data_IF_190187379155
#
_entry.id   IF_190187379155
#
_cell.length_a   1.000
_cell.length_b   1.000
_cell.length_c   1.000
_cell.angle_alpha   90.00
_cell.angle_beta   90.00
_cell.angle_gamma   90.00
#
_symmetry.space_group_name_H-M   'P 1'
#
loop_
_entity.id
_entity.type
_entity.pdbx_description
1 polymer ?
#
# COMPACT_ATOMS: atom_id res chain seq x y z
N UNK A 1 11.04 -4.07 -5.34
CA UNK A 1 10.88 -5.32 -5.52
C UNK A 1 10.86 -6.92 -6.26
N UNK A 2 9.67 -6.56 -7.11
CA UNK A 2 9.01 -7.58 -7.76
C UNK A 2 9.78 -8.31 -8.97
N UNK A 3 10.31 -6.90 -9.55
CA UNK A 3 11.35 -7.39 -10.78
C UNK A 3 13.20 -7.94 -10.06
N UNK A 4 13.35 -7.58 -8.94
CA UNK A 4 14.01 -7.87 -8.13
C UNK A 4 14.20 -9.86 -7.90
N UNK A 5 12.84 -9.77 -7.49
CA UNK A 5 12.39 -11.35 -7.17
C UNK A 5 12.47 -12.12 -8.78
N UNK A 6 12.16 -11.31 -9.54
CA UNK A 6 12.09 -11.96 -10.83
C UNK A 6 13.26 -12.33 -11.06
N UNK A 7 14.21 -11.15 -11.11
CA UNK A 7 16.03 -11.25 -11.63
C UNK A 7 16.41 -12.36 -10.68
N UNK A 8 16.30 -12.51 -9.83
CA UNK A 8 16.63 -14.03 -8.89
C UNK A 8 16.36 -15.27 -9.17
N UNK A 9 15.01 -15.18 -9.57
CA UNK A 9 14.54 -16.43 -9.50
C UNK A 9 14.96 -17.23 -10.82
N UNK A 10 14.87 -15.99 -11.93
CA UNK A 10 15.39 -16.54 -12.98
C UNK A 10 17.37 -16.88 -12.84
N UNK A 11 17.67 -16.55 -12.21
CA UNK A 11 19.42 -16.07 -12.12
C UNK A 11 19.92 -17.42 -11.44
N UNK A 12 18.84 -17.86 -10.31
CA UNK A 12 19.65 -19.00 -9.80
C UNK A 12 18.91 -20.26 -10.32
N UNK A 13 17.78 -20.36 -10.86
CA UNK A 13 17.00 -21.39 -11.86
C UNK A 13 15.93 -22.12 -10.49
N UNK A 14 14.99 -20.99 -10.03
CA UNK A 14 14.15 -21.84 -8.83
C UNK A 14 12.93 -21.73 -9.41
N UNK A 15 12.83 -21.94 -10.41
CA UNK A 15 11.52 -21.79 -11.09
C UNK A 15 11.75 -22.51 -12.28
N UNK A 16 10.58 -23.70 -13.00
CA UNK A 16 11.13 -24.20 -14.20
C UNK A 16 10.60 -23.30 -15.45
N UNK A 17 9.40 -22.24 -14.34
CA UNK A 17 8.85 -21.87 -15.57
C UNK A 17 9.13 -20.05 -15.53
N UNK A 18 9.17 -18.95 -16.45
CA UNK A 18 9.55 -18.04 -15.77
C UNK A 18 8.03 -17.08 -15.22
N UNK A 19 8.72 -16.57 -14.07
CA UNK A 19 7.93 -15.48 -13.66
C UNK A 19 8.18 -14.09 -14.29
N UNK A 20 6.92 -13.57 -14.80
CA UNK A 20 6.47 -12.58 -15.73
C UNK A 20 5.88 -11.50 -14.51
N UNK A 21 6.69 -10.18 -14.81
CA UNK A 21 6.40 -9.21 -13.60
C UNK A 21 5.46 -8.38 -14.97
N UNK A 22 3.86 -7.98 -14.48
CA UNK A 22 3.13 -7.20 -15.10
C UNK A 22 2.56 -6.33 -14.18
N UNK A 23 2.70 -4.52 -14.81
CA UNK A 23 2.58 -3.58 -13.50
C UNK A 23 1.04 -3.40 -14.23
N UNK A 24 -0.05 -3.56 -13.04
CA UNK A 24 -1.10 -3.09 -13.03
C UNK A 24 -1.72 -1.81 -11.92
N UNK A 25 -1.50 -0.66 -12.68
CA UNK A 25 -1.10 0.85 -11.74
C UNK A 25 -2.22 1.37 -11.02
N UNK A 26 -3.90 0.61 -12.36
CA UNK A 26 -5.25 1.47 -12.10
C UNK A 26 -5.78 1.29 -10.56
N UNK A 27 -6.61 2.34 -10.25
CA UNK A 27 -7.22 2.50 -8.80
C UNK A 27 -6.65 2.40 -7.70
N UNK A 28 -5.65 3.32 -7.44
CA UNK A 28 -4.40 2.65 -6.13
C UNK A 28 -4.03 1.06 -5.81
N UNK A 29 -4.19 -0.04 -7.32
CA UNK A 29 -4.10 -0.71 -6.87
C UNK A 29 -5.29 -2.08 -7.20
N UNK A 30 -6.37 -1.23 -7.05
CA UNK A 30 -7.96 -2.03 -7.05
C UNK A 30 -7.68 -2.88 -8.32
N UNK A 31 -7.41 -2.22 -9.46
CA UNK A 31 -7.21 -3.35 -10.58
C UNK A 31 -6.45 -4.73 -10.22
N UNK A 32 -5.23 -4.49 -9.57
CA UNK A 32 -4.80 -5.97 -9.50
C UNK A 32 -5.38 -6.98 -8.50
N UNK A 33 -5.88 -6.29 -7.46
CA UNK A 33 -6.28 -7.03 -7.07
C UNK A 33 -7.41 -7.86 -7.12
N UNK A 34 -8.69 -7.49 -8.02
CA UNK A 34 -9.51 -7.35 -8.48
C UNK A 34 -9.17 -8.75 -9.69
N UNK A 35 -7.95 -8.22 -10.12
CA UNK A 35 -7.54 -9.71 -11.51
C UNK A 35 -7.33 -10.64 -10.83
N UNK A 36 -6.53 -10.63 -9.52
CA UNK A 36 -6.20 -11.93 -8.86
C UNK A 36 -7.26 -12.43 -8.44
N UNK A 37 -8.35 -11.97 -7.26
CA UNK A 37 -9.76 -12.22 -6.78
C UNK A 37 -10.61 -13.04 -7.63
N UNK A 38 -10.60 -12.61 -9.21
CA UNK A 38 -11.63 -13.26 -9.94
C UNK A 38 -11.11 -14.42 -10.63
N UNK A 39 -9.53 -14.63 -10.62
CA UNK A 39 -8.80 -15.81 -11.10
C UNK A 39 -8.69 -16.78 -10.24
N UNK A 40 -9.63 -17.11 -9.66
CA UNK A 40 -9.95 -18.42 -8.75
C UNK A 40 -9.74 -19.78 -9.64
N UNK A 41 -8.80 -20.27 -8.44
CA UNK A 41 -8.44 -21.61 -8.94
C UNK A 41 -7.25 -21.74 -9.59
N UNK A 42 -6.45 -20.20 -9.99
CA UNK A 42 -5.59 -20.04 -10.92
C UNK A 42 -4.02 -19.65 -10.25
N UNK A 43 -3.11 -20.97 -10.12
CA UNK A 43 -2.13 -21.00 -8.92
C UNK A 43 -0.96 -20.23 -9.70
N UNK A 44 -0.85 -19.53 -10.88
CA UNK A 44 0.00 -18.98 -11.76
C UNK A 44 0.13 -17.55 -11.26
N UNK A 45 -1.36 -17.26 -10.59
CA UNK A 45 -1.52 -15.89 -10.63
C UNK A 45 -1.42 -15.11 -9.28
N UNK A 46 0.16 -14.56 -8.92
CA UNK A 46 0.36 -14.11 -7.81
C UNK A 46 0.31 -12.18 -7.78
N UNK A 47 0.33 -11.90 -6.69
CA UNK A 47 0.72 -10.22 -6.26
C UNK A 47 1.82 -10.18 -5.10
N UNK A 48 2.24 -9.07 -5.48
CA UNK A 48 2.89 -8.41 -4.56
C UNK A 48 2.13 -7.48 -4.28
N UNK A 49 1.43 -6.68 -2.67
CA UNK A 49 1.14 -5.73 -2.27
C UNK A 49 1.57 -5.22 -0.82
N UNK A 50 1.05 -3.80 -1.15
CA UNK A 50 1.74 -3.23 0.23
C UNK A 50 0.31 -2.72 1.38
N UNK A 51 0.41 -2.14 2.08
CA UNK A 51 -0.61 -1.31 3.47
C UNK A 51 -1.93 -1.26 2.10
N UNK A 52 -2.01 -0.49 1.00
CA UNK A 52 -3.14 -0.81 0.14
C UNK A 52 -3.92 -1.90 -0.31
N UNK A 53 -3.45 -3.20 0.41
CA UNK A 53 -4.41 -3.85 0.61
C UNK A 53 -5.51 -4.26 1.72
N UNK A 54 -4.97 -3.05 2.36
CA UNK A 54 -6.00 -2.59 3.61
C UNK A 54 -6.86 -1.55 3.27
N UNK A 55 -6.23 -0.66 2.99
CA UNK A 55 -6.14 1.04 2.84
C UNK A 55 -7.21 1.36 1.27
N UNK A 56 -6.71 0.60 0.24
CA UNK A 56 -7.78 0.85 -0.78
C UNK A 56 -9.09 0.50 -0.79
N UNK A 57 -9.70 -0.51 -0.12
CA UNK A 57 -11.21 -1.08 -0.19
C UNK A 57 -12.06 0.11 1.04
N UNK A 58 -11.04 0.27 1.47
CA UNK A 58 -11.36 1.32 2.89
C UNK A 58 -11.67 2.73 2.66
N UNK A 59 -10.78 3.43 1.19
CA UNK A 59 -10.90 4.32 1.16
C UNK A 59 -11.68 4.83 -0.07
N UNK A 60 -12.17 3.98 -0.91
CA UNK A 60 -12.92 3.76 -1.81
C UNK A 60 -13.63 2.78 -2.18
N UNK A 61 -14.06 2.24 -0.94
CA UNK A 61 -15.41 1.29 -1.49
C UNK A 61 -15.06 0.18 -2.44
N UNK A 62 -13.80 0.13 -3.56
CA UNK A 62 -13.80 -1.07 -4.00
C UNK A 62 -14.33 -2.50 -3.09
N UNK A 63 -15.03 -3.18 -4.20
CA UNK A 63 -15.60 -4.80 -3.52
C UNK A 63 -14.61 -5.91 -3.24
N UNK A 64 -13.13 -5.27 -2.24
CA UNK A 64 -12.42 -6.70 -2.36
C UNK A 64 -11.84 -6.75 -1.01
N UNK A 65 -11.61 -8.02 -0.18
CA UNK A 65 -10.72 -7.38 1.20
C UNK A 65 -9.73 -8.67 1.01
N UNK A 66 -8.61 -8.68 1.68
CA UNK A 66 -7.11 -9.64 1.33
C UNK A 66 -7.69 -11.11 1.50
N UNK A 67 -9.08 -11.34 2.79
CA UNK A 67 -9.59 -12.75 2.99
C UNK A 67 -10.06 -13.27 1.48
N UNK A 68 -10.17 -12.45 0.73
CA UNK A 68 -11.18 -12.64 -0.73
C UNK A 68 -9.86 -13.53 -1.46
N UNK A 69 -8.34 -13.64 -1.54
CA UNK A 69 -7.51 -13.76 -1.88
C UNK A 69 -6.26 -15.10 -0.77
N UNK A 70 -5.34 -15.69 -1.34
CA UNK A 70 -5.03 -17.08 -0.39
C UNK A 70 -3.53 -16.23 -0.09
N UNK A 71 -3.12 -16.01 1.11
CA UNK A 71 -2.01 -15.54 1.78
C UNK A 71 -0.60 -16.41 1.98
N UNK A 72 0.23 -16.02 0.93
CA UNK A 72 1.00 -17.07 0.92
C UNK A 72 2.43 -16.66 1.60
N UNK A 73 2.87 -15.40 1.77
CA UNK A 73 4.08 -15.00 2.72
C UNK A 73 4.50 -13.45 2.68
N UNK A 74 4.51 -13.36 4.04
CA UNK A 74 5.37 -12.00 4.29
C UNK A 74 6.82 -11.98 3.47
N UNK A 75 7.09 -10.87 2.84
CA UNK A 75 8.61 -10.88 2.29
C UNK A 75 9.79 -10.10 2.84
N UNK A 76 9.15 -8.65 2.92
CA UNK A 76 9.28 -8.08 3.79
C UNK A 76 8.95 -7.06 5.08
N UNK A 77 9.50 -6.25 5.69
CA UNK A 77 8.53 -4.91 6.50
C UNK A 77 8.92 -3.71 6.06
N UNK A 78 8.39 -2.65 5.81
CA UNK A 78 8.67 -1.28 5.63
C UNK A 78 8.85 -0.74 6.74
N UNK A 79 9.61 -0.17 7.37
CA UNK A 79 9.79 0.58 8.48
C UNK A 79 9.67 1.79 7.73
N UNK A 80 9.36 3.03 8.74
CA UNK A 80 9.25 3.92 8.71
C UNK A 80 9.91 5.37 9.43
N UNK A 81 10.67 6.47 9.39
CA UNK A 81 11.81 6.76 9.85
C UNK A 81 10.72 8.57 9.91
N UNK A 82 10.61 9.20 11.56
CA UNK A 82 10.47 10.08 11.45
C UNK A 82 11.64 11.41 11.29
N UNK A 83 11.84 12.20 10.26
CA UNK A 83 12.57 12.41 9.53
C UNK A 83 12.59 14.04 9.92
N UNK A 84 13.99 15.25 10.32
CA UNK A 84 13.80 16.62 10.29
C UNK A 84 14.96 17.17 9.97
N UNK A 85 15.26 18.52 9.42
CA UNK A 85 15.85 19.00 8.61
C UNK A 85 17.31 19.33 10.00
N UNK A 86 18.22 18.92 9.78
CA UNK A 86 19.57 18.97 10.59
C UNK A 86 19.99 19.84 11.22
N UNK A 87 19.32 21.18 10.59
CA UNK A 87 19.74 22.30 11.05
C UNK A 87 19.06 23.17 12.12
N UNK A 88 17.76 22.43 12.15
CA UNK A 88 16.44 22.78 13.05
C UNK A 88 16.91 22.55 14.34
N UNK A 89 17.91 21.68 14.44
CA UNK A 89 19.23 21.26 15.67
C UNK A 89 18.38 20.13 16.85
N UNK A 90 17.29 19.56 16.69
CA UNK A 90 16.38 18.80 17.31
C UNK A 90 17.42 18.04 17.85
N UNK A 91 17.44 17.17 19.06
CA UNK A 91 18.48 16.22 19.53
C UNK A 91 17.58 14.92 19.78
N UNK A 92 16.28 15.30 19.90
CA UNK A 92 15.25 13.88 19.75
C UNK A 92 13.93 14.49 19.28
N UNK A 93 13.18 12.82 19.39
CA UNK A 93 11.71 13.37 18.80
C UNK A 93 11.18 14.33 19.76
N UNK A 94 11.09 13.65 20.79
CA UNK A 94 10.63 14.48 22.29
C UNK A 94 10.43 15.83 21.66
N UNK A 95 11.92 16.90 21.67
CA UNK A 95 12.49 18.35 21.28
C UNK A 95 11.53 18.08 19.95
N UNK A 96 11.32 17.47 19.28
CA UNK A 96 10.67 18.00 17.79
C UNK A 96 9.13 18.20 18.17
N UNK A 97 8.89 17.48 19.14
CA UNK A 97 7.28 17.20 19.54
C UNK A 97 7.01 18.41 20.49
N UNK A 98 7.66 18.89 21.32
CA UNK A 98 7.34 19.57 22.20
C UNK A 98 7.53 21.09 21.14
N UNK A 99 8.39 21.16 20.25
CA UNK A 99 8.56 22.61 19.46
C UNK A 99 7.07 22.75 18.61
N UNK A 100 6.69 21.38 17.98
CA UNK A 100 5.84 21.66 16.82
C UNK A 100 4.02 21.98 18.01
N UNK A 101 4.51 21.00 19.66
CA UNK A 101 3.03 21.41 20.16
C UNK A 101 3.33 23.20 20.87
N UNK A 102 4.45 23.52 20.69
CA UNK A 102 4.47 25.04 21.37
C UNK A 102 4.30 26.13 20.30
N UNK A 103 4.60 25.75 18.93
CA UNK A 103 4.11 26.33 17.71
C UNK A 103 2.22 26.61 17.70
N UNK A 104 1.29 25.13 18.21
CA UNK A 104 0.07 24.95 18.08
C UNK A 104 -0.01 24.54 16.81
N UNK A 105 -1.40 24.60 16.81
CA UNK A 105 -1.81 23.18 15.70
C UNK A 105 -2.02 24.05 14.56
N UNK A 106 -1.18 22.89 13.57
CA UNK A 106 -1.18 23.86 12.11
C UNK A 106 0.43 24.20 11.32
N UNK A 107 0.74 24.95 12.26
CA UNK A 107 1.90 25.21 11.98
C UNK A 107 3.46 24.67 11.90
N UNK A 108 3.42 23.50 12.09
CA UNK A 108 4.73 22.94 11.44
C UNK A 108 3.76 22.05 10.48
N UNK A 109 4.74 22.01 9.26
CA UNK A 109 4.19 21.04 7.69
C UNK A 109 4.87 20.14 7.63
N UNK A 110 4.37 18.66 8.09
CA UNK A 110 4.96 17.41 7.12
C UNK A 110 4.47 17.01 5.92
N UNK A 111 5.86 16.45 5.26
CA UNK A 111 5.61 16.73 3.87
C UNK A 111 5.81 15.22 4.11
N UNK A 112 4.65 14.59 3.23
CA UNK A 112 4.62 13.31 2.56
C UNK A 112 4.22 12.66 1.25
N UNK A 113 4.30 11.58 0.90
CA UNK A 113 3.75 11.24 -0.60
C UNK A 113 2.54 10.91 -0.67
N UNK A 114 2.20 11.49 -1.68
CA UNK A 114 0.54 11.53 -1.94
C UNK A 114 -0.34 12.06 -0.81
N UNK A 115 -1.39 11.64 -1.03
CA UNK A 115 -2.72 11.97 -0.35
C UNK A 115 -3.78 10.98 0.08
N UNK A 116 -4.23 10.77 1.47
CA UNK A 116 -4.45 9.28 2.18
C UNK A 116 -3.45 8.06 1.93
N UNK A 117 -2.57 8.20 1.90
CA UNK A 117 -2.05 7.16 1.76
C UNK A 117 -0.90 7.09 2.79
N UNK A 118 -0.03 6.32 2.97
CA UNK A 118 0.50 5.48 4.34
C UNK A 118 1.25 6.93 5.08
N UNK A 119 2.15 7.81 4.31
CA UNK A 119 2.33 8.90 4.87
C UNK A 119 1.52 9.88 5.86
N UNK A 120 0.44 10.38 5.37
CA UNK A 120 -0.30 11.06 5.88
C UNK A 120 -1.38 9.60 6.83
N UNK A 121 -1.36 8.83 6.62
CA UNK A 121 -2.13 7.39 7.55
C UNK A 121 -0.76 7.53 9.44
N UNK A 122 -0.05 7.65 9.06
CA UNK A 122 1.27 7.78 9.66
C UNK A 122 1.36 9.17 10.23
N UNK A 123 1.25 10.17 9.72
CA UNK A 123 1.31 11.43 10.54
C UNK A 123 -0.15 11.13 11.40
N UNK A 124 -1.41 10.66 11.15
CA UNK A 124 -2.50 10.95 11.73
C UNK A 124 -2.53 9.61 13.46
N UNK A 125 -1.68 8.92 13.15
CA UNK A 125 -1.25 8.45 13.99
C UNK A 125 -0.47 9.10 14.94
N UNK A 126 0.18 9.99 14.54
CA UNK A 126 1.62 10.33 15.52
C UNK A 126 1.06 11.81 16.04
N UNK A 127 0.15 12.49 15.58
CA UNK A 127 -0.48 13.49 15.98
C UNK A 127 -1.49 13.32 17.17
N UNK A 128 -2.22 11.49 17.03
CA UNK A 128 -3.11 11.26 17.99
C UNK A 128 -2.84 10.59 19.25
N UNK A 129 -1.14 10.44 18.98
CA UNK A 129 0.03 10.03 19.98
C UNK A 129 0.15 11.33 21.09
N UNK A 130 0.30 12.39 20.34
CA UNK A 130 1.29 13.48 20.90
C UNK A 130 0.22 14.49 21.12
N UNK A 131 -0.88 14.68 20.69
CA UNK A 131 -2.10 15.55 20.90
C UNK A 131 -1.32 17.11 19.85
N UNK A 132 -0.48 16.52 18.53
CA UNK A 132 0.24 17.98 18.11
C UNK A 132 -1.21 17.54 16.77
N UNK A 133 -0.96 18.67 16.11
CA UNK A 133 -1.87 18.80 14.31
C UNK A 133 -0.43 19.30 13.59
N UNK A 134 -0.59 18.91 12.34
CA UNK A 134 0.51 19.29 11.66
C UNK A 134 -0.35 19.61 10.14
N UNK A 135 0.35 20.57 9.37
CA UNK A 135 -0.67 21.06 7.92
C UNK A 135 0.47 19.90 7.18
N UNK A 136 -0.10 18.55 6.89
CA UNK A 136 -0.22 17.74 5.47
C UNK A 136 0.31 18.84 4.23
N UNK A 137 1.71 18.17 3.61
CA UNK A 137 1.91 18.81 2.37
C UNK A 137 2.04 17.33 1.49
N UNK A 138 1.14 16.98 0.74
CA UNK A 138 1.35 15.87 -0.42
C UNK A 138 2.65 16.08 -1.61
N UNK A 139 3.25 15.27 -1.75
CA UNK A 139 4.61 15.21 -2.58
C UNK A 139 4.07 14.07 -3.83
N UNK A 140 4.88 13.93 -4.83
CA UNK A 140 4.50 12.82 -5.47
C UNK A 140 5.66 11.58 -5.55
N UNK A 141 6.75 11.56 -4.71
CA UNK A 141 7.33 10.97 -4.40
C UNK A 141 8.14 10.73 -3.13
N UNK A 142 9.07 10.08 -2.56
CA UNK A 142 9.87 10.40 -1.07
C UNK A 142 10.81 11.19 -1.67
N UNK A 143 11.66 10.87 -2.73
CA UNK A 143 12.74 11.79 -2.93
C UNK A 143 12.50 13.19 -3.52
N UNK A 144 11.11 13.82 -3.66
CA UNK A 144 10.91 14.89 -3.46
C UNK A 144 10.73 15.38 -2.42
N UNK A 145 9.99 14.60 -1.93
CA UNK A 145 9.65 14.64 -0.09
C UNK A 145 11.29 15.61 0.72
N UNK A 146 11.91 14.25 0.31
CA UNK A 146 13.52 14.17 1.27
C UNK A 146 14.11 15.64 0.57
N UNK A 147 13.57 16.44 -0.57
CA UNK A 147 14.54 18.12 -1.27
C UNK A 147 13.80 18.64 -0.73
N UNK A 148 12.06 18.61 -0.20
CA UNK A 148 11.58 19.82 0.37
C UNK A 148 12.13 19.76 1.64
N UNK A 149 12.21 19.36 2.83
CA UNK A 149 12.65 18.93 3.83
C UNK A 149 13.93 19.36 4.23
N UNK A 150 14.85 19.19 2.85
CA UNK A 150 16.15 19.53 3.29
C UNK A 150 16.39 20.96 2.69
N UNK A 151 15.53 21.56 1.96
CA UNK A 151 15.21 22.74 1.43
C UNK A 151 14.17 23.55 2.72
N UNK A 152 14.23 22.90 3.90
CA UNK A 152 13.12 23.46 4.69
C UNK A 152 11.54 23.98 4.08
N UNK A 153 11.16 23.53 3.51
CA UNK A 153 10.00 24.24 3.16
C UNK A 153 8.55 23.23 3.58
N UNK A 154 8.91 22.00 4.31
CA UNK A 154 8.35 21.80 5.18
C UNK A 154 9.12 21.08 6.65
N UNK A 155 8.84 21.30 7.88
CA UNK A 155 9.44 20.72 9.05
C UNK A 155 10.14 19.52 9.40
N UNK A 156 8.81 18.69 8.78
CA UNK A 156 9.39 17.20 9.14
C UNK A 156 8.87 16.11 8.00
N UNK A 157 8.95 14.99 7.86
CA UNK A 157 8.12 14.09 7.31
C UNK A 157 8.44 12.73 8.14
N UNK A 158 7.76 11.76 7.45
CA UNK A 158 7.80 10.13 8.25
C UNK A 158 8.16 9.29 7.28
N UNK A 159 8.72 9.21 5.72
CA UNK A 159 9.16 8.62 4.76
C UNK A 159 10.34 7.39 5.26
N UNK A 160 10.23 6.25 4.39
CA UNK A 160 10.84 5.05 4.74
C UNK A 160 12.59 5.15 4.78
N UNK A 161 13.21 4.54 5.37
CA UNK A 161 15.19 4.92 5.27
C UNK A 161 15.31 4.89 3.73
N UNK A 162 15.06 4.27 2.45
CA UNK A 162 15.80 3.89 1.46
C UNK A 162 15.56 5.66 0.77
N UNK A 163 14.49 6.83 1.16
CA UNK A 163 13.92 7.61 0.84
C UNK A 163 15.11 8.91 0.61
N UNK A 164 15.56 8.57 2.22
CA UNK A 164 15.92 10.07 2.70
C UNK A 164 17.63 9.55 3.23
N UNK A 165 17.97 8.46 2.94
CA UNK A 165 19.34 8.07 3.27
C UNK A 165 20.76 8.56 2.65
N UNK A 166 20.39 9.38 1.19
CA UNK A 166 21.15 9.81 0.61
C UNK A 166 21.66 11.55 1.14
N UNK A 167 20.60 11.97 2.17
CA UNK A 167 20.61 13.47 2.58
C UNK A 167 20.97 12.69 3.67
N UNK A 168 20.52 12.00 4.72
CA UNK A 168 20.90 11.70 6.36
C UNK A 168 22.67 11.24 6.16
N UNK A 169 22.83 10.62 5.22
CA UNK A 169 24.54 10.52 5.13
C UNK A 169 25.15 11.54 4.98
N UNK A 170 24.08 12.56 4.06
CA UNK A 170 25.28 13.74 3.83
C UNK A 170 24.73 14.84 5.12
N UNK A 171 24.20 14.39 6.02
CA UNK A 171 24.34 15.26 7.19
C UNK A 171 23.15 16.51 7.65
N UNK A 172 22.74 15.97 5.97
CA UNK A 172 21.33 17.63 6.26
C UNK A 172 20.28 17.07 6.62
N UNK A 173 19.63 15.81 7.09
CA UNK A 173 19.10 15.52 7.51
C UNK A 173 18.81 14.26 8.71
N UNK A 174 18.02 14.50 10.05
CA UNK A 174 18.36 13.47 10.85
C UNK A 174 17.31 12.85 10.88
N UNK A 175 17.12 11.39 11.53
CA UNK A 175 16.78 10.36 11.74
C UNK A 175 16.07 10.62 13.42
N UNK A 176 15.06 11.15 13.42
CA UNK A 176 14.41 11.10 15.24
C UNK A 176 14.00 10.02 15.82
N UNK A 177 13.30 9.24 15.12
CA UNK A 177 12.58 7.78 15.60
C UNK A 177 11.89 6.61 14.50
N UNK A 178 12.12 5.61 14.62
CA UNK A 178 11.34 4.65 13.63
C UNK A 178 10.27 4.46 14.89
N UNK A 179 9.25 4.19 13.35
CA UNK A 179 7.52 3.56 14.04
C UNK A 179 7.73 1.95 14.03
N UNK A 180 8.22 1.72 14.83
CA UNK A 180 8.28 0.27 14.95
C UNK A 180 8.12 0.19 16.71
N UNK A 181 7.86 -1.43 16.91
CA UNK A 181 8.63 -1.72 18.70
C UNK A 181 9.49 -2.48 18.12
N UNK A 182 10.63 -2.50 17.75
CA UNK A 182 11.98 -2.49 17.24
C UNK A 182 12.94 -1.57 16.17
N UNK A 183 13.72 -1.87 16.79
CA UNK A 183 14.88 -0.50 16.16
C UNK A 183 15.16 -1.22 14.83
N UNK A 184 15.52 -0.87 13.73
CA UNK A 184 16.30 -1.32 12.54
C UNK A 184 17.31 -1.87 13.15
N UNK A 185 17.48 -3.80 12.47
CA UNK A 185 18.68 -4.33 12.80
C UNK A 185 19.92 -4.21 12.25
N UNK A 186 19.79 -3.17 11.40
CA UNK A 186 21.41 -3.03 10.35
C UNK A 186 22.23 -1.86 11.23
N UNK A 187 23.42 -2.17 11.61
CA UNK A 187 24.52 -1.60 12.09
C UNK A 187 25.62 -1.49 11.62
N UNK A 188 25.76 -1.47 10.46
CA UNK A 188 26.64 -0.72 9.60
C UNK A 188 26.59 0.83 9.53
N UNK A 189 27.29 1.35 9.49
CA UNK A 189 27.55 2.61 9.52
C UNK A 189 27.18 4.03 8.52
N UNK A 190 26.08 4.36 8.33
CA UNK A 190 24.99 5.12 7.21
C UNK A 190 25.57 6.45 6.97
N UNK A 191 25.81 6.81 8.56
CA UNK A 191 26.69 8.71 8.17
C UNK A 191 28.06 8.12 9.32
N UNK A 192 28.60 8.90 9.63
CA UNK A 192 29.99 8.77 10.35
C UNK A 192 29.93 8.50 11.84
N UNK A 193 28.81 8.80 12.34
CA UNK A 193 28.40 8.39 13.60
C UNK A 193 27.46 7.38 13.41
N UNK A 194 26.73 7.13 12.93
CA UNK A 194 25.39 6.41 13.39
C UNK A 194 24.78 5.13 12.20
N UNK A 195 24.12 4.22 12.83
CA UNK A 195 23.30 3.11 11.60
C UNK A 195 21.90 3.28 11.74
N UNK A 196 21.43 2.93 11.13
CA UNK A 196 19.98 2.04 11.08
C UNK A 196 19.79 1.58 12.71
N UNK A 197 20.34 0.93 13.65
CA UNK A 197 19.96 0.23 14.91
C UNK A 197 20.39 1.32 15.66
N UNK A 198 21.58 2.39 15.48
CA UNK A 198 21.41 3.40 16.29
C UNK A 198 20.54 4.31 16.69
N UNK A 199 18.83 4.40 15.61
CA UNK A 199 17.80 5.38 15.93
C UNK A 199 17.06 4.66 16.82
N UNK A 200 16.27 5.17 17.89
CA UNK A 200 15.55 5.00 18.55
C UNK A 200 14.15 4.05 17.86
N UNK A 201 13.39 3.76 18.79
CA UNK A 201 11.82 3.18 18.46
C UNK A 201 11.06 4.71 18.76
N UNK A 202 10.00 4.79 18.35
CA UNK A 202 9.33 6.19 18.38
C UNK A 202 8.79 6.13 20.01
N UNK A 203 8.62 4.67 20.56
CA UNK A 203 7.86 4.56 21.66
C UNK A 203 9.52 4.60 22.80
N UNK A 204 10.54 4.02 22.38
CA UNK A 204 11.55 4.34 23.77
C UNK A 204 12.22 5.84 23.40
N UNK A 205 11.28 6.93 22.54
CA UNK A 205 11.57 8.72 22.56
C UNK A 205 10.26 8.71 23.20
N UNK A 206 9.40 7.76 23.92
CA UNK A 206 8.50 8.54 24.88
C UNK A 206 7.29 8.69 23.94
N UNK A 207 6.89 8.31 22.76
CA UNK A 207 5.92 8.45 21.75
C UNK A 207 5.05 7.25 21.36
N UNK A 208 3.95 7.16 21.63
CA UNK A 208 3.07 6.08 21.86
C UNK A 208 2.49 5.38 20.43
N UNK A 209 3.53 5.37 19.58
CA UNK A 209 3.15 5.33 18.37
C UNK A 209 4.05 3.71 17.36
N UNK A 210 3.58 3.54 16.33
CA UNK A 210 3.91 2.31 15.36
C UNK A 210 3.24 2.55 14.02
N UNK A 211 3.74 1.98 13.31
CA UNK A 211 3.44 1.66 11.50
C UNK A 211 4.46 0.89 10.88
N UNK A 212 4.00 -0.36 10.71
CA UNK A 212 4.89 -1.18 9.52
C UNK A 212 3.43 -1.37 8.40
N UNK A 213 4.49 -0.88 7.10
CA UNK A 213 3.97 -1.59 6.09
C UNK A 213 4.44 -2.82 5.54
N UNK A 214 3.19 -3.62 5.37
CA UNK A 214 3.69 -5.49 4.86
C UNK A 214 4.02 -5.06 3.17
N UNK A 215 5.15 -5.90 3.15
CA UNK A 215 5.10 -6.47 1.31
C UNK A 215 4.75 -7.99 1.52
N UNK A 216 3.67 -8.12 1.21
CA UNK A 216 3.53 -9.65 0.87
C UNK A 216 3.15 -10.09 -0.43
N UNK A 217 2.78 -11.39 -0.13
CA UNK A 217 2.48 -11.82 -1.39
C UNK A 217 1.45 -12.71 -1.42
N UNK A 218 -0.30 -12.70 -2.34
CA UNK A 218 -1.44 -13.18 -2.30
C UNK A 218 -1.26 -14.10 -4.15
N UNK A 219 -2.25 -14.98 -3.67
CA UNK A 219 -2.59 -16.08 -4.60
C UNK A 219 -4.08 -15.73 -5.21
N UNK A 220 -4.27 -16.08 -6.46
CA UNK A 220 -5.65 -16.56 -6.57
C UNK A 220 -6.57 -17.14 -5.23
N UNK A 221 -7.87 -16.91 -5.03
CA UNK A 221 -8.33 -17.78 -4.05
C UNK A 221 -8.81 -19.30 -5.08
N UNK A 222 -8.76 -19.92 -4.05
CA UNK A 222 -9.26 -21.92 -3.95
C UNK A 222 -7.86 -22.91 -4.68
N UNK A 223 -6.58 -21.62 -4.22
CA UNK A 223 -5.44 -22.43 -4.38
C UNK A 223 -5.21 -23.54 -3.43
N UNK A 224 -4.35 -25.03 -3.84
CA UNK A 224 -3.95 -25.83 -2.87
C UNK A 224 -3.10 -25.59 -1.86
N UNK A 225 -3.03 -25.86 -0.88
CA UNK A 225 -1.90 -26.22 0.16
C UNK A 225 -0.62 -26.50 -0.70
N UNK A 226 -0.52 -27.22 -1.76
CA UNK A 226 0.86 -27.42 -1.85
C UNK A 226 1.21 -26.54 -2.89
N UNK A 227 0.04 -25.68 -3.91
CA UNK A 227 0.30 -25.10 -4.92
C UNK A 227 1.17 -23.31 -3.78
N UNK A 228 0.62 -23.28 -2.55
CA UNK A 228 1.00 -22.62 -1.64
C UNK A 228 2.87 -22.88 -1.08
N UNK A 229 2.86 -24.07 -0.55
CA UNK A 229 3.63 -24.58 0.03
C UNK A 229 4.64 -24.46 -0.99
N UNK A 230 4.74 -24.63 -2.55
CA UNK A 230 5.37 -24.79 -3.52
C UNK A 230 6.08 -23.54 -3.82
N UNK A 231 5.17 -22.12 -3.90
CA UNK A 231 5.93 -20.87 -3.30
C UNK A 231 6.75 -20.03 -2.33
N UNK A 232 5.92 -20.78 -1.16
CA UNK A 232 6.96 -20.57 0.26
C UNK A 232 8.17 -21.04 -0.19
N UNK A 233 8.39 -22.50 -0.86
CA UNK A 233 9.94 -22.73 -0.71
C UNK A 233 10.36 -22.19 -1.74
N UNK A 234 10.14 -21.24 -3.13
CA UNK A 234 10.72 -20.84 -3.92
C UNK A 234 11.02 -19.34 -3.42
N UNK A 235 10.38 -18.98 -2.82
CA UNK A 235 10.54 -17.73 -2.02
C UNK A 235 11.66 -17.70 -0.17
N UNK A 236 11.58 -18.66 -0.02
CA UNK A 236 12.68 -18.96 1.04
C UNK A 236 14.34 -19.56 0.49
N UNK A 237 14.17 -19.96 -0.84
CA UNK A 237 15.20 -19.83 -1.61
C UNK A 237 15.70 -18.44 -1.91
N UNK A 238 15.29 -17.92 -2.50
CA UNK A 238 14.82 -16.85 -2.95
C UNK A 238 15.90 -15.67 -2.09
N UNK A 239 15.27 -15.94 -0.85
CA UNK A 239 15.32 -15.02 0.68
C UNK A 239 17.08 -15.59 0.84
N UNK A 240 17.62 -16.59 0.61
CA UNK A 240 18.82 -16.92 1.15
C UNK A 240 19.51 -16.02 0.21
N UNK A 241 19.86 -15.66 -1.26
CA UNK A 241 20.93 -15.20 -1.91
C UNK A 241 21.42 -13.95 -1.55
N UNK A 242 22.15 -13.68 -2.40
CA UNK A 242 22.96 -12.57 -1.45
C UNK A 242 22.34 -11.42 -1.99
N UNK A 243 22.04 -11.09 -3.15
CA UNK A 243 20.94 -10.35 -3.67
C UNK A 243 20.07 -9.69 -3.00
N UNK A 244 18.76 -10.77 -2.84
CA UNK A 244 17.75 -10.66 -1.57
C UNK A 244 18.50 -9.51 -0.26
N UNK A 245 19.51 -10.11 0.28
CA UNK A 245 20.17 -9.76 1.37
C UNK A 245 20.96 -8.36 1.60
N UNK A 246 21.08 -8.67 0.28
CA UNK A 246 22.24 -6.70 -0.42
C UNK A 246 20.87 -5.74 -0.71
N UNK A 247 19.63 -6.52 -1.17
CA UNK A 247 18.34 -5.37 -1.42
C UNK A 247 17.58 -5.08 -0.17
N UNK A 248 17.72 -6.01 0.95
CA UNK A 248 17.22 -5.83 2.08
C UNK A 248 17.83 -4.70 3.02
N UNK A 249 19.14 -4.93 2.73
CA UNK A 249 20.31 -4.03 3.61
C UNK A 249 20.16 -2.65 3.07
N UNK A 250 20.36 -2.15 1.37
CA UNK A 250 20.33 -0.92 0.83
C UNK A 250 19.47 -0.38 1.23
N UNK A 251 17.87 -0.82 1.02
CA UNK A 251 16.52 -0.49 1.86
C UNK A 251 16.34 0.14 2.89
N UNK A 252 16.90 -0.84 3.89
CA UNK A 252 16.85 -1.00 5.42
C UNK A 252 15.49 -1.26 5.29
N UNK A 253 15.11 -2.57 4.85
CA UNK A 253 13.80 -3.16 4.80
C UNK A 253 14.12 -4.35 6.23
N UNK A 254 12.69 -4.57 6.82
CA UNK A 254 12.63 -5.66 8.15
C UNK A 254 12.74 -7.10 7.43
N UNK A 255 13.56 -7.85 7.69
CA UNK A 255 13.47 -9.26 6.72
C UNK A 255 12.36 -9.83 7.59
N UNK A 256 11.43 -10.15 6.61
CA UNK A 256 10.30 -11.34 7.37
C UNK A 256 10.11 -12.38 6.46
N UNK A 257 9.94 -13.60 7.33
CA UNK A 257 9.21 -14.92 6.04
C UNK A 257 8.05 -15.31 7.23
N UNK A 258 6.87 -15.09 7.70
CA UNK A 258 5.36 -14.79 8.22
C UNK A 258 5.04 -15.54 7.05
N UNK A 259 4.75 -17.01 7.19
CA UNK A 259 3.61 -18.12 6.34
C UNK A 259 2.37 -18.39 7.51
N UNK A 260 1.44 -18.94 6.65
CA UNK A 260 0.44 -19.48 7.19
C UNK A 260 -0.46 -19.35 8.48
N UNK A 261 -0.43 -19.76 9.57
CA UNK A 261 -1.26 -18.85 10.48
C UNK A 261 -0.38 -17.79 10.80
N UNK A 262 0.59 -17.82 11.01
CA UNK A 262 1.04 -15.89 11.82
C UNK A 262 0.68 -15.08 10.73
N UNK A 263 0.95 -15.58 9.71
CA UNK A 263 0.61 -14.16 8.79
C UNK A 263 -1.25 -13.81 8.79
N UNK A 264 -1.71 -14.84 8.48
CA UNK A 264 -3.15 -14.29 8.63
C UNK A 264 -3.77 -13.72 9.89
N UNK A 265 -2.97 -13.89 11.06
CA UNK A 265 -3.22 -13.46 12.44
C UNK A 265 -2.77 -11.47 12.54
N UNK A 266 -1.45 -11.48 12.00
CA UNK A 266 -0.81 -10.90 11.56
C UNK A 266 -1.53 -9.44 10.64
N UNK A 267 -2.20 -10.05 9.59
CA UNK A 267 -3.17 -9.72 8.67
C UNK A 267 -4.08 -9.31 9.08
N UNK A 268 -4.91 -9.75 10.26
CA UNK A 268 -6.12 -9.75 10.96
C UNK A 268 -5.86 -8.25 11.63
N UNK A 269 -4.61 -8.08 12.31
CA UNK A 269 -4.18 -7.02 13.27
C UNK A 269 -3.84 -6.11 12.72
N UNK A 270 -3.32 -5.93 11.31
CA UNK A 270 -2.92 -4.81 10.83
C UNK A 270 -4.48 -4.05 9.83
N UNK A 271 -5.33 -4.96 9.73
CA UNK A 271 -6.57 -4.41 8.91
C UNK A 271 -7.20 -4.04 9.75
N UNK A 272 -7.32 -4.28 11.22
CA UNK A 272 -7.90 -3.60 12.18
C UNK A 272 -7.33 -2.15 12.23
N UNK A 273 -6.11 -2.40 12.76
CA UNK A 273 -5.14 -1.28 12.65
C UNK A 273 -5.45 0.26 11.89
N UNK A 274 -5.52 -0.19 10.28
CA UNK A 274 -5.38 0.58 9.27
C UNK A 274 -7.09 0.74 9.33
N UNK A 275 -8.38 0.22 9.43
CA UNK A 275 -9.54 0.38 9.92
C UNK A 275 -9.29 1.87 10.44
N UNK A 276 -9.04 1.85 12.01
CA UNK A 276 -8.86 3.02 13.16
C UNK A 276 -8.12 3.85 12.28
N UNK A 277 -7.07 3.43 11.91
CA UNK A 277 -6.57 4.96 11.71
C UNK A 277 -6.91 6.00 10.53
N UNK A 278 -7.56 4.52 9.72
CA UNK A 278 -8.54 5.35 8.18
C UNK A 278 -9.77 6.01 8.56
N UNK A 279 -10.17 5.49 9.83
CA UNK A 279 -11.64 6.06 10.74
C UNK A 279 -11.35 7.65 11.18
N UNK A 280 -10.34 7.59 11.76
CA UNK A 280 -9.96 9.12 12.41
C UNK A 280 -8.92 9.65 11.79
N UNK A 281 -8.12 9.75 10.41
CA UNK A 281 -8.08 10.54 9.56
C UNK A 281 -9.32 10.83 8.85
N UNK A 282 -10.67 10.53 8.65
CA UNK A 282 -11.61 10.47 7.93
C UNK A 282 -11.07 10.10 6.46
N UNK A 283 -11.04 9.18 6.47
CA UNK A 283 -10.59 8.81 4.68
C UNK A 283 -11.21 7.76 4.19
N UNK A 284 -12.47 6.80 4.82
CA UNK A 284 -13.19 6.16 4.49
C UNK A 284 -13.87 6.67 3.68
N UNK A 285 -14.37 5.45 2.71
CA UNK A 285 -15.33 6.07 1.96
C UNK A 285 -16.48 6.52 2.12
N UNK A 286 -17.48 7.15 1.62
CA UNK A 286 -18.38 7.90 2.17
C UNK A 286 -19.56 6.77 1.33
N UNK A 287 -20.17 6.18 1.94
CA UNK A 287 -21.20 4.98 1.99
C UNK A 287 -22.49 5.93 1.54
N UNK A 288 -22.59 5.73 0.11
CA UNK A 288 -23.83 6.66 -0.24
C UNK A 288 -24.85 5.53 -0.09
N UNK A 289 -25.26 5.55 1.27
CA UNK A 289 -26.53 4.91 1.23
C UNK A 289 -27.69 5.75 -0.04
N UNK A 290 -28.52 4.66 -0.17
CA UNK A 290 -29.09 5.25 -1.62
C UNK A 290 -30.35 6.11 -1.17
N UNK A 291 -30.69 6.52 0.26
CA UNK A 291 -31.58 7.48 1.02
C UNK A 291 -31.05 8.71 0.42
N UNK A 292 -29.80 9.00 0.79
CA UNK A 292 -29.57 10.42 -0.19
C UNK A 292 -30.11 10.96 -1.70
N UNK A 293 -29.81 9.84 -2.19
CA UNK A 293 -30.02 9.76 -4.34
C UNK A 293 -31.65 9.97 -3.70
N UNK A 294 -32.25 9.11 -3.18
CA UNK A 294 -33.44 8.94 -3.06
C UNK A 294 -34.49 10.85 -2.94
N UNK A 295 -33.62 11.33 -1.77
CA UNK A 295 -33.98 12.67 -1.20
C UNK A 295 -33.65 14.05 -2.48
N UNK A 296 -32.35 13.70 -2.93
CA UNK A 296 -31.95 14.45 -4.31
C UNK A 296 -33.15 14.33 -4.98
N UNK A 297 -33.53 12.63 -5.28
CA UNK A 297 -34.18 12.50 -7.10
C UNK A 297 -36.19 13.13 -6.31
N UNK A 298 -36.66 12.88 -5.10
CA UNK A 298 -37.29 13.87 -4.97
C UNK A 298 -37.62 15.51 -4.36
N UNK A 299 -36.15 15.90 -4.24
CA UNK A 299 -36.54 17.43 -4.56
C UNK A 299 -36.49 17.89 -6.13
N UNK A 300 -36.01 17.05 -6.90
CA UNK A 300 -35.67 17.97 -8.19
C UNK A 300 -37.12 17.47 -8.78
N UNK A 301 -38.18 16.02 -8.28
CA UNK A 301 -39.97 16.04 -8.60
C UNK A 301 -39.93 17.51 -8.10
N UNK A 302 -40.10 17.65 -7.00
CA UNK A 302 -41.16 18.82 -6.60
C UNK A 302 -40.70 20.65 -6.71
N UNK A 303 -39.39 20.76 -8.27
CA UNK A 303 -39.32 22.01 -8.19
C UNK A 303 -39.41 22.04 -9.77
N UNK A 304 -40.05 21.18 -10.73
CA UNK A 304 -40.58 20.92 -12.23
C UNK A 304 -41.69 20.63 -12.59
N UNK A 305 -43.08 21.01 -12.45
CA UNK A 305 -43.97 21.51 -13.75
C UNK A 305 -45.08 22.42 -12.52
N UNK A 306 -45.54 23.29 -13.78
CA UNK A 306 -47.49 23.35 -13.26
C UNK A 306 -48.06 22.88 -13.52
N UNK A 307 -49.07 23.04 -12.45
CA UNK A 307 -50.51 22.07 -12.98
C UNK A 307 -51.59 22.36 -14.10
N UNK A 308 -51.30 21.98 -15.13
CA UNK A 308 -52.27 21.24 -16.50
C UNK A 308 -51.87 20.10 -16.95
N UNK A 309 -52.70 19.39 -17.38
CA UNK A 309 -52.42 17.65 -17.74
C UNK A 309 -52.36 16.89 -16.79
N UNK A 310 -52.77 16.17 -16.02
CA UNK A 310 -53.15 14.97 -16.08
C UNK A 310 -54.58 14.32 -16.46
N UNK A 311 -53.69 13.48 -17.74
CA UNK A 311 -55.00 12.81 -18.05
C UNK A 311 -54.24 11.60 -18.66
N UNK A 312 -54.15 10.35 -18.55
CA UNK A 312 -54.21 9.12 -19.31
C UNK A 312 -52.65 8.55 -19.14
N UNK A 313 -51.93 7.95 -18.51
CA UNK A 313 -51.58 6.48 -19.25
C UNK A 313 -50.91 5.61 -17.97
N UNK A 314 -51.41 4.84 -17.17
CA UNK A 314 -50.91 3.64 -16.81
C UNK A 314 -50.45 2.77 -17.96
N UNK A 315 -49.03 2.36 -18.12
CA UNK A 315 -49.07 0.76 -18.58
C UNK A 315 -46.92 0.74 -18.65
N UNK A 316 -47.14 -0.69 -18.43
CA UNK A 316 -45.44 -0.89 -18.43
C UNK A 316 -44.58 -1.12 -17.34
N UNK A 317 -44.40 -2.00 -16.68
CA UNK A 317 -43.35 -2.19 -15.89
C UNK A 317 -42.34 -2.67 -17.78
N UNK A 318 -41.18 -2.31 -17.24
CA UNK A 318 -40.08 -2.75 -18.41
C UNK A 318 -38.84 -3.35 -17.47
N UNK A 319 -38.61 -4.16 -16.87
CA UNK A 319 -37.25 -4.50 -16.51
C UNK A 319 -36.20 -4.46 -17.90
N UNK A 320 -34.82 -4.10 -18.17
CA UNK A 320 -33.73 -4.19 -18.90
C UNK A 320 -32.57 -4.93 -18.36
N UNK A 321 -32.55 -6.45 -18.46
CA UNK A 321 -31.98 -7.15 -18.57
C UNK A 321 -30.83 -6.99 -20.34
N UNK A 322 -29.76 -6.34 -19.95
CA UNK A 322 -29.31 -6.75 -21.43
C UNK A 322 -28.17 -8.33 -21.74
N UNK A 323 -28.76 -8.96 -22.46
CA UNK A 323 -28.82 -9.91 -23.36
C UNK A 323 -27.30 -9.59 -24.65
N UNK A 324 -25.89 -9.97 -25.21
CA UNK A 324 -25.71 -10.10 -26.22
C UNK A 324 -25.90 -11.85 -26.74
N UNK A 325 -26.49 -11.42 -27.84
CA UNK A 325 -26.74 -12.62 -28.72
C UNK A 325 -25.83 -13.31 -29.53
N UNK A 326 -26.03 -14.79 -29.72
CA UNK A 326 -24.64 -15.76 -30.13
C UNK A 326 -25.37 -15.98 -30.91
N UNK A 327 -25.05 -16.18 -32.29
CA UNK A 327 -25.13 -16.72 -33.57
C UNK A 327 -25.35 -16.01 -35.08
N UNK A 328 -23.82 -16.46 -35.49
CA UNK A 328 -23.95 -17.13 -36.96
C UNK A 328 -22.84 -18.39 -37.05
N UNK A 329 -23.38 -19.35 -37.95
CA UNK A 329 -22.52 -20.66 -38.24
C UNK A 329 -21.49 -20.36 -39.33
N UNK A 330 -20.44 -20.63 -39.15
CA UNK A 330 -19.95 -22.12 -40.38
C UNK A 330 -19.54 -21.85 -41.32
N UNK A 331 -18.42 -21.77 -41.99
CA UNK A 331 -18.10 -22.63 -43.25
C UNK A 331 -16.99 -23.18 -42.86
N UNK A 332 -17.04 -24.40 -43.09
CA UNK A 332 -15.45 -25.32 -43.02
C UNK A 332 -15.20 -25.46 -44.25
N UNK A 333 -13.51 -25.17 -44.43
CA UNK A 333 -12.80 -26.40 -45.57
C UNK A 333 -11.38 -26.10 -45.08
N UNK A 334 -10.96 -27.74 -44.50
CA UNK A 334 -10.34 -28.73 -44.95
C UNK A 334 -8.92 -28.72 -45.40
N UNK A 335 -8.32 -29.23 -44.75
CA UNK A 335 -6.92 -29.40 -44.55
C UNK A 335 -5.98 -29.73 -46.13
N UNK A 336 -5.26 -29.26 -46.64
CA UNK A 336 -4.45 -29.48 -47.56
C UNK A 336 -2.87 -29.15 -46.86
N UNK A 337 -1.76 -29.70 -46.68
CA UNK A 337 -0.19 -30.28 -47.28
C UNK A 337 -0.18 -31.48 -47.46
N UNK A 338 0.61 -31.78 -48.17
CA UNK A 338 1.98 -31.53 -48.31
C UNK A 338 2.72 -31.13 -49.30
N UNK A 339 3.84 -30.45 -49.46
CA UNK A 339 4.98 -30.83 -50.33
C UNK A 339 6.51 -30.15 -50.34
N UNK A 340 7.40 -30.74 -50.35
CA UNK A 340 8.90 -30.67 -50.37
C UNK A 340 9.71 -29.18 -51.03
N UNK A 341 11.19 -29.11 -51.11
CA UNK A 341 11.89 -28.52 -52.14
C UNK A 341 11.90 -27.01 -52.05
N UNK A 342 12.66 -26.28 -51.56
CA UNK A 342 14.44 -26.23 -51.97
C UNK A 342 15.04 -25.67 -51.03
#
# INVERSE_FOLDING_TARGET
MARLMQGIIVKHNLMKQPLVVINKSGGAGAEGFLSVKNSKGDPYKIIITLSNLFTTPLATGVPFNWKDMTPVAMLALDQFILWTNTEKGYKSAKEYIDAAKAAGPGKFKMGGTGSKQEDQIITVGLEKATGTKFSYIPYKGGGEVAVQLVGNHVDSSVNNPAEAVAQWRAGSLTAQCVFDDVRLPYKEKVTPTQSWNDIPTCKEAGIPTDYQMLRGIFMAPGVTADQVAYFNEVFKKMMATKEWKDYMEKGAFSQTNLTGKEFNDWLTKAEANHKQLMQEAGFLAKIITTTRAARLARSRRKSSLPSSLRSSALSSCGTVTASVPVGARMVRNRALSPSTSA
#
